data_IF_010604651268
#
_entry.id   IF_010604651268
#
_cell.length_a   1.000
_cell.length_b   1.000
_cell.length_c   1.000
_cell.angle_alpha   90.00
_cell.angle_beta   90.00
_cell.angle_gamma   90.00
#
_symmetry.space_group_name_H-M   'P 1'
#
loop_
_entity.id
_entity.type
_entity.pdbx_description
1 polymer ?
#
# COMPACT_ATOMS: atom_id res chain seq x y z
N UNK A 1 4.75 13.64 -8.59
CA UNK A 1 3.43 14.65 -8.24
C UNK A 1 3.04 15.45 -7.92
N UNK A 2 1.88 15.72 -8.49
CA UNK A 2 0.85 17.07 -8.47
C UNK A 2 -0.03 17.23 -7.39
N UNK A 3 0.34 18.13 -6.72
CA UNK A 3 -1.30 18.38 -5.58
C UNK A 3 -1.84 19.44 -5.99
N UNK A 4 -3.24 19.46 -6.50
CA UNK A 4 -3.48 20.39 -6.71
C UNK A 4 -5.79 20.79 -6.14
N UNK A 5 -5.47 22.12 -5.87
CA UNK A 5 -6.90 22.75 -5.41
C UNK A 5 -8.19 23.37 -6.43
N UNK A 6 -8.87 22.87 -6.34
CA UNK A 6 -9.96 23.61 -6.99
C UNK A 6 -10.04 25.23 -6.45
N UNK A 7 -9.46 26.39 -7.61
CA UNK A 7 -10.03 27.59 -6.99
C UNK A 7 -11.00 28.06 -7.27
N UNK A 8 -12.16 28.06 -6.42
CA UNK A 8 -13.93 28.78 -6.95
C UNK A 8 -13.64 30.16 -7.90
N UNK A 9 -12.83 30.84 -7.22
CA UNK A 9 -12.76 32.62 -7.63
C UNK A 9 -12.11 32.36 -9.16
N UNK A 10 -11.24 31.52 -9.98
CA UNK A 10 -10.63 31.29 -11.29
C UNK A 10 -11.70 30.64 -11.84
N UNK A 11 -12.28 29.60 -11.05
CA UNK A 11 -13.02 28.33 -11.99
C UNK A 11 -11.71 27.21 -12.25
N UNK A 12 -10.42 27.28 -11.82
CA UNK A 12 -9.26 26.29 -12.43
C UNK A 12 -8.74 25.74 -11.16
N UNK A 13 -7.66 24.87 -11.63
CA UNK A 13 -6.86 24.26 -11.07
C UNK A 13 -5.59 25.09 -10.23
N UNK A 14 -5.46 25.12 -9.08
CA UNK A 14 -4.29 26.08 -8.19
C UNK A 14 -3.45 24.67 -7.86
N UNK A 15 -2.30 24.61 -8.50
CA UNK A 15 -1.44 23.50 -7.79
C UNK A 15 -0.42 24.03 -6.76
N UNK A 16 -0.57 23.32 -5.43
CA UNK A 16 -0.27 23.44 -4.40
C UNK A 16 1.04 23.36 -4.33
N UNK A 17 1.44 22.30 -4.44
CA UNK A 17 2.81 21.65 -5.16
C UNK A 17 3.23 20.43 -5.84
N UNK A 18 4.34 20.56 -6.06
CA UNK A 18 4.83 19.39 -7.44
C UNK A 18 6.02 19.18 -6.89
N UNK A 19 6.06 17.79 -7.12
CA UNK A 19 7.44 16.86 -6.18
C UNK A 19 7.66 16.01 -8.04
N UNK A 20 8.90 16.05 -8.06
CA UNK A 20 10.31 14.96 -9.20
C UNK A 20 10.56 14.33 -8.23
N UNK A 21 11.06 13.28 -9.00
CA UNK A 21 11.37 11.52 -8.21
C UNK A 21 12.08 10.63 -9.35
N UNK A 22 12.44 11.49 -10.93
CA UNK A 22 13.01 10.37 -11.45
C UNK A 22 14.77 10.88 -11.84
N UNK A 23 15.68 10.66 -10.41
CA UNK A 23 16.65 10.71 -10.49
C UNK A 23 17.27 9.37 -10.82
N UNK A 24 18.43 9.46 -11.79
CA UNK A 24 18.47 7.92 -12.04
C UNK A 24 18.98 6.85 -11.12
N UNK A 25 19.69 7.28 -9.58
CA UNK A 25 20.08 6.83 -8.14
C UNK A 25 18.50 5.85 -8.39
N UNK A 26 17.30 6.63 -8.37
CA UNK A 26 16.22 6.13 -7.68
C UNK A 26 15.88 4.81 -8.82
N UNK A 27 16.44 4.40 -9.74
CA UNK A 27 16.23 3.90 -10.97
C UNK A 27 16.96 2.27 -10.69
N UNK A 28 17.92 2.20 -10.10
CA UNK A 28 18.62 0.96 -9.50
C UNK A 28 19.44 -0.02 -11.01
N UNK A 29 19.63 1.35 -11.89
CA UNK A 29 20.36 0.77 -13.25
C UNK A 29 19.42 0.07 -13.82
N UNK A 30 18.17 0.00 -14.25
CA UNK A 30 17.04 -0.23 -14.85
C UNK A 30 16.91 0.85 -16.11
N UNK A 31 16.60 1.04 -17.41
CA UNK A 31 16.56 1.78 -17.94
C UNK A 31 14.88 2.28 -18.73
N UNK A 32 14.65 0.98 -18.54
CA UNK A 32 12.93 0.66 -18.50
C UNK A 32 12.10 0.47 -17.83
N UNK A 33 11.52 1.69 -17.07
CA UNK A 33 10.25 1.29 -16.12
C UNK A 33 9.05 0.96 -16.50
N UNK A 34 8.91 -0.37 -15.88
CA UNK A 34 7.58 -1.24 -16.29
C UNK A 34 6.78 -0.92 -15.39
N UNK A 35 6.79 0.20 -14.13
CA UNK A 35 5.86 0.45 -13.05
C UNK A 35 5.35 1.60 -12.99
N UNK A 36 3.59 1.32 -13.19
CA UNK A 36 3.35 2.78 -12.91
C UNK A 36 3.39 3.24 -11.54
N UNK A 37 3.51 4.79 -11.13
CA UNK A 37 3.65 5.04 -10.21
C UNK A 37 2.08 4.87 -9.07
N UNK A 38 1.45 4.49 -8.30
CA UNK A 38 0.35 4.32 -7.89
C UNK A 38 0.70 5.14 -6.41
N UNK A 39 -0.35 5.78 -6.14
CA UNK A 39 -0.44 6.77 -5.15
C UNK A 39 -1.86 6.01 -4.18
N UNK A 40 -1.99 6.15 -2.89
CA UNK A 40 -2.87 6.19 -1.79
C UNK A 40 -2.46 6.84 -0.47
N UNK A 41 -3.65 7.25 -0.35
CA UNK A 41 -3.63 8.16 0.61
C UNK A 41 -3.81 7.72 2.37
N UNK A 42 -3.67 8.10 3.23
CA UNK A 42 -4.13 7.56 4.77
C UNK A 42 -5.74 7.93 4.82
N UNK A 43 -6.24 7.18 5.50
CA UNK A 43 -7.79 7.24 5.87
C UNK A 43 -7.97 8.39 6.72
N UNK A 44 -7.32 8.56 7.67
CA UNK A 44 -7.43 10.03 8.85
C UNK A 44 -6.77 11.35 8.15
N UNK A 45 -6.25 11.57 6.71
CA UNK A 45 -5.20 12.64 6.00
C UNK A 45 -4.08 12.89 6.79
N UNK A 46 -3.06 11.50 7.24
CA UNK A 46 -2.20 12.07 7.91
C UNK A 46 -1.00 12.02 6.64
N UNK A 47 -0.72 11.40 5.91
CA UNK A 47 0.17 11.25 4.76
C UNK A 47 -0.46 10.81 3.79
N UNK A 48 0.12 11.24 2.55
CA UNK A 48 -0.05 10.53 1.22
C UNK A 48 1.31 9.13 1.03
N UNK A 49 1.37 8.34 0.44
CA UNK A 49 2.26 7.24 -0.27
C UNK A 49 1.84 7.03 -1.73
N UNK A 50 3.35 7.51 -2.10
CA UNK A 50 3.66 7.06 -3.73
C UNK A 50 4.48 5.92 -3.78
N UNK A 51 4.23 4.60 -4.32
CA UNK A 51 5.16 4.03 -4.93
C UNK A 51 5.54 4.18 -6.27
N UNK A 52 6.78 4.32 -6.78
CA UNK A 52 7.97 4.14 -8.11
C UNK A 52 8.72 3.41 -8.23
N UNK A 53 9.24 3.19 -9.36
CA UNK A 53 9.72 1.82 -10.07
C UNK A 53 9.67 0.60 -9.20
N UNK A 54 8.31 0.66 -8.72
CA UNK A 54 8.27 -0.98 -7.93
C UNK A 54 9.35 -1.21 -6.54
N UNK A 55 10.07 -0.16 -6.30
CA UNK A 55 11.35 -0.32 -5.05
C UNK A 55 11.06 0.59 -4.62
N UNK A 56 10.68 1.97 -4.66
CA UNK A 56 11.27 3.32 -3.72
C UNK A 56 9.69 3.35 -2.78
N UNK A 57 9.07 3.94 -1.83
CA UNK A 57 8.03 4.71 -1.19
C UNK A 57 8.30 6.02 -1.00
N UNK A 58 7.93 6.94 -1.71
CA UNK A 58 7.87 8.25 -1.39
C UNK A 58 6.52 8.76 -0.56
N UNK A 59 7.18 9.21 0.69
CA UNK A 59 6.49 9.40 1.97
C UNK A 59 5.92 10.58 1.81
N UNK A 60 4.27 11.53 1.41
CA UNK A 60 4.15 12.72 1.66
C UNK A 60 3.66 13.01 2.65
N UNK A 61 4.18 13.84 3.93
CA UNK A 61 3.31 13.84 4.92
C UNK A 61 2.14 15.09 5.15
N UNK A 62 1.16 15.37 5.53
CA UNK A 62 0.47 16.51 5.79
C UNK A 62 0.86 17.01 7.20
N UNK A 63 0.77 18.61 7.14
CA UNK A 63 1.05 18.91 8.37
C UNK A 63 -1.08 18.57 8.67
N UNK A 64 -1.06 18.05 10.27
CA UNK A 64 -2.64 18.75 10.81
C UNK A 64 -2.54 20.17 11.49
N UNK A 65 -3.05 20.66 10.86
CA UNK A 65 -3.75 22.32 11.72
C UNK A 65 -4.51 21.39 12.71
N UNK A 66 -3.68 21.45 13.59
CA UNK A 66 -4.19 21.12 15.47
C UNK A 66 -4.36 22.51 15.59
N UNK A 67 -5.87 22.63 15.94
CA UNK A 67 -6.35 24.30 16.25
C UNK A 67 -6.21 24.40 17.63
N UNK A 68 -5.20 24.12 18.24
CA UNK A 68 -4.34 24.06 19.70
C UNK A 68 -2.73 25.07 18.86
N UNK A 69 -2.20 25.28 18.43
CA UNK A 69 -0.98 25.86 18.05
C UNK A 69 -1.25 27.33 17.83
N UNK A 70 -1.88 28.27 18.89
CA UNK A 70 -2.33 29.30 19.14
C UNK A 70 -0.78 29.66 20.17
N UNK A 71 0.13 28.83 21.14
CA UNK A 71 1.45 29.64 21.28
C UNK A 71 3.00 29.18 20.88
N UNK A 72 3.31 29.85 19.95
CA UNK A 72 4.64 30.53 20.17
C UNK A 72 5.09 31.63 19.03
N UNK A 73 5.10 32.59 18.83
CA UNK A 73 5.46 33.09 17.73
C UNK A 73 6.54 33.11 17.40
N UNK A 74 6.69 33.51 16.28
CA UNK A 74 8.13 33.85 15.50
C UNK A 74 7.08 35.09 14.03
N UNK A 75 7.40 35.86 13.95
CA UNK A 75 6.99 37.02 12.54
C UNK A 75 7.55 36.13 11.24
N UNK A 76 6.74 35.99 10.23
CA UNK A 76 6.91 35.29 8.53
C UNK A 76 5.62 35.47 8.01
N UNK A 77 5.21 36.45 7.13
CA UNK A 77 4.58 36.28 6.18
C UNK A 77 4.92 35.21 5.72
N UNK A 78 4.15 34.16 5.48
CA UNK A 78 4.92 33.48 3.83
C UNK A 78 3.72 32.46 4.18
N UNK A 79 3.12 31.84 3.36
CA UNK A 79 1.99 30.65 3.35
C UNK A 79 2.17 29.82 3.84
N UNK A 80 2.86 29.25 4.98
CA UNK A 80 3.29 27.95 5.56
C UNK A 80 2.87 26.66 4.79
N UNK A 81 3.48 25.88 3.90
CA UNK A 81 3.23 25.05 3.26
C UNK A 81 2.46 24.05 3.89
N UNK A 82 0.94 23.43 3.47
CA UNK A 82 0.46 22.65 3.94
C UNK A 82 1.30 20.75 4.31
N UNK A 83 2.29 21.00 3.06
CA UNK A 83 2.93 19.70 3.04
C UNK A 83 4.29 19.85 3.84
N UNK A 84 4.87 19.11 4.50
CA UNK A 84 5.90 18.56 5.23
C UNK A 84 7.02 18.25 4.16
N UNK A 85 8.11 18.35 4.47
CA UNK A 85 9.00 18.26 3.34
C UNK A 85 8.68 16.01 2.95
N UNK A 86 9.08 15.50 1.51
CA UNK A 86 8.61 14.53 1.55
C UNK A 86 10.00 13.49 1.50
N UNK A 87 9.93 12.25 2.09
CA UNK A 87 11.02 11.53 2.71
C UNK A 87 11.39 10.07 1.89
N UNK A 88 11.70 9.27 1.34
CA UNK A 88 11.61 7.64 0.16
C UNK A 88 12.65 6.96 1.61
N UNK A 89 11.44 5.89 1.07
CA UNK A 89 11.93 4.49 2.16
C UNK A 89 11.95 3.83 0.89
N UNK A 90 13.36 2.81 0.87
CA UNK A 90 13.51 2.07 -0.32
C UNK A 90 13.33 0.35 0.84
N UNK A 91 11.97 -0.19 -0.24
CA UNK A 91 11.42 -1.26 0.71
C UNK A 91 12.49 -2.34 0.38
N UNK A 92 13.50 -2.57 -0.22
CA UNK A 92 14.54 -3.85 -0.09
C UNK A 92 15.21 -3.26 1.40
N UNK A 93 15.13 -2.30 1.51
CA UNK A 93 16.06 -2.14 3.07
C UNK A 93 15.17 -2.33 4.39
N UNK A 94 13.83 -3.16 4.13
CA UNK A 94 13.07 -3.92 4.91
C UNK A 94 13.23 -5.19 5.08
N UNK A 95 13.20 -5.32 6.67
CA UNK A 95 13.18 -6.76 7.22
C UNK A 95 13.02 -7.65 5.85
N UNK A 96 11.69 -8.11 5.17
CA UNK A 96 10.98 -8.88 4.42
C UNK A 96 11.26 -8.99 2.93
N UNK A 97 12.84 -8.07 2.76
CA UNK A 97 13.30 -7.95 1.29
C UNK A 97 11.83 -8.13 0.35
N UNK A 98 11.15 -6.93 0.51
CA UNK A 98 10.02 -7.00 -0.02
C UNK A 98 10.33 -6.39 -2.35
N UNK A 99 10.33 -7.69 -2.56
CA UNK A 99 9.94 -7.78 -4.17
C UNK A 99 8.46 -7.73 -4.57
N UNK A 100 8.63 -7.38 -5.85
CA UNK A 100 7.36 -7.73 -6.79
C UNK A 100 6.40 -6.77 -5.84
N UNK A 101 6.36 -5.63 -5.39
CA UNK A 101 4.91 -5.03 -4.81
C UNK A 101 3.94 -5.59 -5.93
N UNK A 102 2.68 -5.93 -5.67
CA UNK A 102 1.68 -6.12 -6.49
C UNK A 102 0.24 -4.90 -6.05
N UNK A 103 -0.08 -4.65 -5.09
CA UNK A 103 -0.62 -3.63 -4.71
C UNK A 103 -0.31 -3.02 -3.12
N UNK A 104 -0.63 -1.61 -2.85
CA UNK A 104 -0.60 -1.04 -1.44
C UNK A 104 -1.51 -0.58 -0.90
N UNK A 105 -2.22 -0.41 0.35
CA UNK A 105 -3.37 0.17 0.61
C UNK A 105 -3.55 0.46 2.03
N UNK A 106 -3.44 1.55 2.19
CA UNK A 106 -3.61 2.01 4.23
C UNK A 106 -5.17 1.24 4.58
N UNK A 107 -4.96 1.18 5.69
CA UNK A 107 -5.60 0.21 6.62
C UNK A 107 -6.15 1.50 7.87
N UNK A 108 -7.43 1.13 8.46
CA UNK A 108 -8.47 1.76 9.00
C UNK A 108 -8.12 1.28 10.55
N UNK A 109 -8.31 2.17 11.54
CA UNK A 109 -8.21 1.85 12.71
C UNK A 109 -6.75 1.65 13.65
N UNK A 110 -5.63 2.11 12.84
CA UNK A 110 -4.11 2.62 13.49
C UNK A 110 -3.83 3.53 14.00
N UNK A 111 -3.73 4.11 14.81
CA UNK A 111 -3.34 5.25 15.28
C UNK A 111 -2.19 6.23 14.71
N UNK A 112 -1.76 5.73 14.41
CA UNK A 112 -0.15 5.86 13.11
C UNK A 112 -0.85 5.51 11.91
N UNK A 113 -0.13 5.91 10.69
CA UNK A 113 -0.63 5.48 9.50
C UNK A 113 -0.13 4.13 9.23
N UNK A 114 -0.73 3.08 9.26
CA UNK A 114 -0.14 1.79 8.72
C UNK A 114 -0.78 1.75 7.14
N UNK A 115 0.39 1.53 6.43
CA UNK A 115 0.20 0.36 4.74
C UNK A 115 0.72 -0.94 4.90
N UNK A 116 -0.23 -1.54 4.03
CA UNK A 116 -0.57 -2.42 3.87
C UNK A 116 0.37 -2.70 2.34
N UNK A 117 1.09 -3.87 2.47
CA UNK A 117 1.87 -3.96 1.14
C UNK A 117 1.32 -5.74 0.82
N UNK A 118 1.05 -5.74 -0.38
CA UNK A 118 0.97 -7.11 -1.30
C UNK A 118 1.74 -7.16 -1.78
N UNK A 119 2.53 -8.02 -2.01
CA UNK A 119 4.00 -8.50 -2.66
C UNK A 119 4.34 -9.86 -2.61
N UNK A 120 5.31 -10.27 -3.75
CA UNK A 120 5.63 -11.60 -4.30
C UNK A 120 7.11 -11.39 -3.96
N UNK A 121 7.93 -12.01 -3.27
CA UNK A 121 9.56 -12.48 -2.69
C UNK A 121 9.99 -13.21 -3.94
N UNK A 122 9.26 -14.35 -4.55
CA UNK A 122 9.53 -15.14 -5.39
C UNK A 122 8.56 -15.00 -6.19
N UNK A 123 9.04 -14.33 -7.41
CA UNK A 123 7.97 -14.67 -8.55
C UNK A 123 7.86 -16.32 -9.25
N UNK A 124 6.51 -15.97 -9.43
CA UNK A 124 5.83 -17.58 -10.19
C UNK A 124 5.28 -17.23 -11.51
N UNK A 125 4.57 -17.40 -12.26
CA UNK A 125 3.51 -17.45 -13.14
C UNK A 125 2.54 -18.46 -13.37
N UNK A 126 1.42 -18.75 -14.03
CA UNK A 126 0.30 -19.85 -14.00
C UNK A 126 1.30 -21.12 -14.65
N UNK A 127 1.76 -21.32 -15.41
CA UNK A 127 2.52 -22.17 -15.99
C UNK A 127 3.10 -23.37 -15.02
N UNK A 128 4.06 -23.05 -13.84
CA UNK A 128 5.09 -23.22 -13.14
C UNK A 128 4.42 -23.00 -11.43
N UNK A 129 2.98 -23.20 -11.24
CA UNK A 129 2.29 -23.53 -10.13
C UNK A 129 2.42 -24.90 -9.58
N UNK A 130 2.68 -26.04 -10.32
CA UNK A 130 3.27 -27.08 -9.95
C UNK A 130 4.56 -27.18 -8.79
N UNK A 131 5.70 -26.02 -9.59
CA UNK A 131 6.75 -26.39 -9.00
C UNK A 131 7.11 -25.07 -7.67
N UNK A 132 6.19 -23.86 -7.99
CA UNK A 132 5.98 -22.49 -7.18
C UNK A 132 4.78 -22.14 -6.97
N UNK A 133 3.82 -22.33 -5.85
CA UNK A 133 2.63 -21.92 -5.33
C UNK A 133 2.62 -21.47 -4.11
N UNK A 134 1.60 -20.92 -4.08
CA UNK A 134 1.63 -19.53 -2.54
C UNK A 134 2.38 -18.70 -2.17
N UNK A 135 3.01 -17.88 -3.47
CA UNK A 135 4.50 -17.07 -3.48
C UNK A 135 3.79 -15.93 -3.00
N UNK A 136 2.85 -15.10 -2.80
CA UNK A 136 2.52 -14.02 -2.32
C UNK A 136 2.56 -13.86 -0.52
N UNK A 137 2.75 -13.07 -0.41
CA UNK A 137 3.03 -12.50 1.15
C UNK A 137 2.06 -11.19 1.36
N UNK A 138 1.90 -10.83 2.61
CA UNK A 138 1.14 -9.51 3.20
C UNK A 138 2.25 -8.96 3.88
N UNK A 139 3.11 -7.24 3.91
CA UNK A 139 3.55 -6.94 5.22
C UNK A 139 2.45 -5.37 5.55
N UNK A 140 2.43 -5.50 6.90
CA UNK A 140 2.09 -4.18 7.09
C UNK A 140 2.93 -3.34 7.85
N UNK A 141 3.46 -1.89 7.63
CA UNK A 141 4.49 -1.02 8.06
C UNK A 141 3.26 0.25 8.85
N UNK A 142 4.10 0.35 10.00
CA UNK A 142 3.71 1.60 10.69
C UNK A 142 4.37 2.61 10.62
N UNK A 143 3.86 3.41 9.59
CA UNK A 143 4.86 4.77 9.44
C UNK A 143 4.67 5.78 10.54
N UNK A 144 6.00 6.20 11.23
CA UNK A 144 6.08 6.96 11.94
C UNK A 144 6.76 7.97 11.22
N UNK A 145 6.10 9.37 10.81
CA UNK A 145 6.12 10.30 9.96
C UNK A 145 7.22 11.65 10.95
N UNK A 146 7.41 11.21 12.40
CA UNK A 146 8.09 12.51 12.92
C UNK A 146 9.77 11.85 13.16
N UNK A 147 9.54 10.48 13.14
CA UNK A 147 11.30 9.98 13.60
C UNK A 147 11.12 9.02 11.82
N UNK A 148 10.92 9.16 11.15
CA UNK A 148 10.52 8.30 9.84
C UNK A 148 11.39 7.12 9.56
N UNK A 149 10.63 6.60 11.18
CA UNK A 149 10.77 5.33 11.26
C UNK A 149 9.92 4.64 11.25
N UNK A 150 9.95 3.06 10.60
CA UNK A 150 8.59 2.08 10.06
C UNK A 150 9.16 0.67 10.03
N UNK A 151 8.46 0.54 11.26
CA UNK A 151 8.66 -0.71 11.77
C UNK A 151 7.45 -1.96 11.30
N UNK A 152 7.79 -2.93 10.57
CA UNK A 152 6.54 -4.13 10.39
C UNK A 152 6.21 -4.39 11.79
N UNK A 153 4.78 -3.98 11.26
CA UNK A 153 3.88 -4.88 12.89
C UNK A 153 3.28 -6.37 12.28
N UNK A 154 3.33 -6.48 11.33
CA UNK A 154 1.93 -7.52 11.01
C UNK A 154 2.79 -7.87 9.55
N UNK A 155 3.07 -9.43 9.31
CA UNK A 155 3.03 -10.22 8.07
C UNK A 155 2.42 -11.49 8.26
N UNK A 156 2.31 -11.92 6.76
CA UNK A 156 1.69 -13.01 6.60
C UNK A 156 2.13 -13.61 5.27
N UNK A 157 2.84 -15.07 5.27
CA UNK A 157 2.76 -15.71 4.24
C UNK A 157 2.35 -16.54 3.34
N UNK A 158 2.92 -16.92 2.51
CA UNK A 158 1.95 -18.28 1.68
C UNK A 158 0.65 -18.04 1.29
N UNK A 159 0.53 -16.82 0.87
CA UNK A 159 -1.04 -16.69 0.26
C UNK A 159 -0.96 -17.16 -1.10
N UNK A 160 -2.22 -17.21 -1.91
CA UNK A 160 -2.26 -18.03 -2.94
C UNK A 160 -1.50 -17.03 -4.34
N UNK A 161 -1.26 -17.64 -5.14
CA UNK A 161 0.35 -17.34 -6.04
C UNK A 161 -0.46 -16.24 -6.79
N UNK A 162 -1.93 -16.65 -6.94
CA UNK A 162 -2.77 -15.49 -8.51
C UNK A 162 -3.21 -14.30 -7.12
N UNK A 163 -2.43 -13.83 -6.04
CA UNK A 163 -3.25 -12.54 -5.38
C UNK A 163 -3.04 -11.53 -6.51
N UNK A 164 -4.05 -10.57 -6.65
CA UNK A 164 -4.56 -9.32 -7.76
C UNK A 164 -4.14 -7.88 -7.09
N UNK A 165 -4.80 -7.83 -5.89
CA UNK A 165 -5.17 -6.51 -5.18
C UNK A 165 -5.52 -6.58 -3.63
N UNK A 166 -5.93 -5.45 -2.91
CA UNK A 166 -5.78 -5.46 -1.75
C UNK A 166 -6.67 -4.35 -1.44
N UNK A 167 -7.86 -4.86 -0.54
CA UNK A 167 -9.05 -3.45 -0.83
C UNK A 167 -8.92 -3.35 1.31
N UNK A 168 -8.87 -2.30 1.82
CA UNK A 168 -8.81 -2.12 3.40
C UNK A 168 -10.34 -1.99 3.27
N UNK A 169 -10.41 -2.91 4.35
CA UNK A 169 -11.91 -2.86 5.17
C UNK A 169 -12.05 -1.32 5.98
N UNK A 170 -12.61 -0.69 6.36
CA UNK A 170 -13.55 0.46 6.87
C UNK A 170 -13.89 0.00 8.64
N UNK A 171 -13.71 1.06 9.65
CA UNK A 171 -14.50 0.73 10.70
C UNK A 171 -15.62 0.39 10.73
N UNK A 172 -16.32 -0.36 11.28
CA UNK A 172 -15.76 -0.20 12.83
C UNK A 172 -14.75 -2.33 12.35
N UNK A 173 -15.02 -2.70 11.19
CA UNK A 173 -14.61 -4.62 11.08
C UNK A 173 -12.97 -4.12 11.15
N UNK A 174 -12.43 -3.44 10.37
CA UNK A 174 -11.24 -3.23 10.15
C UNK A 174 -10.70 -4.65 9.09
N UNK A 175 -9.41 -4.78 9.55
CA UNK A 175 -8.60 -5.69 8.66
C UNK A 175 -8.43 -5.38 6.94
N UNK A 176 -8.04 -6.56 6.12
CA UNK A 176 -8.28 -6.26 4.65
C UNK A 176 -8.74 -7.52 3.77
N UNK A 177 -9.46 -7.11 2.88
CA UNK A 177 -9.78 -8.51 1.65
C UNK A 177 -8.91 -8.32 0.88
N UNK A 178 -7.98 -9.37 0.60
CA UNK A 178 -6.71 -9.78 -0.34
C UNK A 178 -8.16 -10.48 -1.77
N UNK A 179 -8.04 -9.93 -2.75
CA UNK A 179 -8.16 -10.81 -3.98
C UNK A 179 -7.21 -11.48 -4.62
N UNK A 180 -7.71 -12.54 -5.03
CA UNK A 180 -6.58 -13.37 -5.94
C UNK A 180 -8.00 -13.73 -7.46
N UNK A 181 -7.06 -14.43 -8.46
CA UNK A 181 -8.21 -14.63 -9.26
C UNK A 181 -9.30 -15.58 -8.73
N UNK A 182 -8.75 -16.67 -8.54
CA UNK A 182 -9.27 -17.92 -8.44
C UNK A 182 -10.37 -17.65 -6.44
N UNK A 183 -9.81 -16.70 -5.66
CA UNK A 183 -10.40 -17.03 -3.88
C UNK A 183 -10.26 -15.64 -3.70
N UNK A 184 -11.00 -15.32 -2.36
CA UNK A 184 -11.11 -14.43 -1.80
C UNK A 184 -10.49 -14.35 0.07
N UNK A 185 -9.68 -13.57 -0.05
CA UNK A 185 -8.82 -13.94 1.49
C UNK A 185 -9.46 -12.77 2.70
N UNK A 186 -10.07 -13.08 3.37
CA UNK A 186 -9.97 -11.82 4.69
C UNK A 186 -9.31 -11.94 5.67
N UNK A 187 -7.93 -10.91 6.10
CA UNK A 187 -6.84 -11.20 6.73
C UNK A 187 -7.40 -9.95 7.55
N UNK A 188 -7.25 -10.02 8.82
CA UNK A 188 -6.61 -8.93 10.21
C UNK A 188 -6.03 -9.87 11.38
N UNK A 189 -5.09 -8.63 12.01
CA UNK A 189 -4.11 -8.72 12.85
C UNK A 189 -4.84 -9.77 14.42
N UNK A 190 -6.17 -9.72 14.57
CA UNK A 190 -6.85 -10.35 15.34
C UNK A 190 -6.97 -11.36 15.34
N UNK A 191 -7.49 -11.98 14.18
CA UNK A 191 -8.42 -13.24 13.58
C UNK A 191 -7.35 -13.55 12.61
N UNK A 192 -7.53 -15.40 12.88
CA UNK A 192 -6.97 -15.87 11.70
C UNK A 192 -7.42 -16.43 10.14
N UNK A 193 -6.34 -16.31 9.66
CA UNK A 193 -6.79 -16.10 7.91
C UNK A 193 -8.28 -16.73 7.89
N UNK A 194 -9.33 -16.09 6.82
CA UNK A 194 -10.64 -16.24 6.46
C UNK A 194 -10.21 -16.45 5.08
N UNK A 195 -10.21 -17.52 4.40
CA UNK A 195 -10.41 -17.87 3.24
C UNK A 195 -11.17 -18.68 2.17
N UNK A 196 -12.31 -18.21 0.91
CA UNK A 196 -12.93 -18.48 0.11
C UNK A 196 -12.67 -19.23 -0.98
N UNK A 197 -12.76 -20.27 -1.18
CA UNK A 197 -12.28 -20.76 -3.15
C UNK A 197 -13.89 -20.66 -3.87
N UNK A 198 -13.20 -19.46 -5.05
CA UNK A 198 -14.61 -19.13 -6.06
C UNK A 198 -15.22 -19.93 -7.14
N UNK A 199 -14.04 -20.97 -7.28
CA UNK A 199 -14.22 -21.97 -8.20
C UNK A 199 -13.28 -23.27 -8.14
N UNK A 200 -13.44 -24.32 -8.90
CA UNK A 200 -12.47 -26.12 -8.81
C UNK A 200 -10.73 -25.27 -9.29
N UNK A 201 -10.36 -24.26 -9.41
CA UNK A 201 -9.02 -24.21 -10.19
C UNK A 201 -8.06 -23.71 -9.17
N UNK A 202 -8.56 -23.59 -7.88
CA UNK A 202 -8.26 -23.65 -6.41
C UNK A 202 -7.46 -25.15 -6.37
N UNK A 203 -7.98 -26.02 -6.66
CA UNK A 203 -7.67 -27.86 -6.23
C UNK A 203 -6.17 -27.30 -7.08
N UNK A 204 -5.07 -28.17 -6.17
CA UNK A 204 -3.71 -28.00 -6.67
C UNK A 204 -3.07 -27.32 -6.86
N UNK A 205 -3.74 -25.94 -6.90
CA UNK A 205 -2.83 -24.47 -7.48
C UNK A 205 -2.28 -23.72 -6.07
N UNK A 206 -3.43 -24.10 -4.95
CA UNK A 206 -2.96 -23.41 -3.31
C UNK A 206 -3.42 -24.08 -2.63
N UNK A 207 -2.08 -24.29 -1.61
CA UNK A 207 -2.35 -25.09 -0.25
C UNK A 207 -2.97 -24.28 1.25
N UNK A 208 -3.21 -23.16 1.15
CA UNK A 208 -3.61 -22.08 1.27
C UNK A 208 -5.26 -22.68 1.99
N UNK A 209 -5.81 -22.57 3.10
CA UNK A 209 -7.13 -22.97 3.90
C UNK A 209 -8.21 -22.22 2.95
N UNK A 210 -8.63 -22.76 2.04
CA UNK A 210 -9.72 -22.17 1.52
C UNK A 210 -11.34 -22.92 1.53
N UNK A 211 -12.14 -22.49 2.12
CA UNK A 211 -13.56 -23.12 2.19
C UNK A 211 -13.91 -22.88 0.78
N UNK A 212 -14.87 -23.92 0.76
CA UNK A 212 -15.39 -23.48 -0.91
C UNK A 212 -16.99 -22.73 -0.49
N UNK A 213 -17.04 -21.64 -1.88
CA UNK A 213 -17.99 -20.91 -1.80
C UNK A 213 -19.15 -21.92 -2.53
N UNK A 214 -20.38 -21.90 -1.85
CA UNK A 214 -21.81 -22.76 -2.61
C UNK A 214 -22.27 -22.03 -3.40
N UNK A 215 -22.82 -21.79 -5.02
CA UNK A 215 -23.23 -21.03 -5.42
C UNK A 215 -22.95 -20.00 -6.35
N UNK A 216 -21.44 -20.21 -6.33
CA UNK A 216 -20.53 -19.53 -6.63
C UNK A 216 -19.43 -20.26 -7.86
N UNK A 217 -19.37 -19.38 -9.06
CA UNK A 217 -18.58 -20.03 -10.21
C UNK A 217 -18.12 -18.77 -10.94
N UNK A 218 -17.15 -17.50 -10.21
CA UNK A 218 -16.64 -16.56 -11.21
C UNK A 218 -15.05 -16.77 -10.36
N UNK A 219 -14.45 -15.63 -11.11
CA UNK A 219 -12.94 -15.31 -11.13
C UNK A 219 -12.97 -13.86 -10.53
N UNK A 220 -12.02 -13.14 -10.18
CA UNK A 220 -12.04 -11.53 -9.97
C UNK A 220 -10.97 -11.21 -10.70
N UNK A 221 -10.35 -11.98 -12.38
CA UNK A 221 -9.74 -11.43 -12.51
C UNK A 221 -9.96 -9.58 -13.58
#
# INVERSE_FOLDING_TARGET
>A
LSVVEYDPGTHDLKTLSLHYFEEPELKDGFVQNVHIPKVRVDPDGRCAVMLIYGTRLVVLPFRRDTLTDEHEGVVGEGQKSSFLPSYIIDVRELDEKLLNIIDMQFLYGYYEPTLLILYEPNQTWPGRVAVRQDTCSIVAISLNIMQKVHPVIWSLSNLPFDCTQALAVPKPIGGVVIFAVNSLLYLNQSVPPYGVSLNSLTNGTTVFPLRFQEGLKITLD
#
